data_IF_410409767439
#
_entry.id   IF_410409767439
#
_cell.length_a   1.000
_cell.length_b   1.000
_cell.length_c   1.000
_cell.angle_alpha   90.00
_cell.angle_beta   90.00
_cell.angle_gamma   90.00
#
_symmetry.space_group_name_H-M   'P 1'
#
loop_
_entity.id
_entity.type
_entity.pdbx_description
1 polymer ?
#
# COMPACT_ATOMS: atom_id res chain seq x y z
N UNK A 1 -4.58 22.77 37.47
CA UNK A 1 -3.09 22.59 37.21
C UNK A 1 -3.04 21.15 36.38
N UNK A 2 -3.27 20.22 36.90
CA UNK A 2 -3.34 18.91 35.92
C UNK A 2 -4.47 18.59 35.05
N UNK A 3 -5.72 18.84 36.02
CA UNK A 3 -6.89 18.82 35.00
C UNK A 3 -7.06 20.21 33.70
N UNK A 4 -6.67 21.26 33.85
CA UNK A 4 -6.17 22.10 32.88
C UNK A 4 -5.34 21.79 32.00
N UNK A 5 -4.47 21.13 32.00
CA UNK A 5 -2.93 20.38 30.99
C UNK A 5 -3.61 19.55 30.56
N UNK A 6 -4.50 18.31 30.96
CA UNK A 6 -5.36 17.41 30.30
C UNK A 6 -6.13 17.74 29.77
N UNK A 7 -6.98 19.26 29.51
CA UNK A 7 -8.09 19.29 28.86
C UNK A 7 -7.31 20.21 27.72
N UNK A 8 -6.10 20.84 27.82
CA UNK A 8 -5.55 21.61 26.53
C UNK A 8 -4.64 20.63 25.49
N UNK A 9 -3.90 19.13 26.22
CA UNK A 9 -3.57 18.30 25.55
C UNK A 9 -4.88 17.83 24.82
N UNK A 10 -6.07 16.96 25.23
CA UNK A 10 -7.02 16.78 24.44
C UNK A 10 -7.76 17.39 23.34
N UNK A 11 -7.77 18.65 23.72
CA UNK A 11 -7.91 19.61 22.61
C UNK A 11 -6.59 20.09 21.22
N UNK A 12 -5.46 20.01 21.99
CA UNK A 12 -4.17 19.34 20.54
C UNK A 12 -4.07 18.37 20.33
N UNK A 13 -4.58 17.15 20.49
CA UNK A 13 -4.98 16.00 20.32
C UNK A 13 -5.15 15.77 18.57
N UNK A 14 -6.45 16.03 18.24
CA UNK A 14 -6.48 16.38 17.09
C UNK A 14 -6.48 16.83 16.15
N UNK A 15 -5.92 18.36 16.45
CA UNK A 15 -4.95 19.22 15.47
C UNK A 15 -3.27 18.09 14.60
N UNK A 16 -3.25 17.67 16.12
CA UNK A 16 -1.91 16.95 16.14
C UNK A 16 -2.17 16.03 15.00
N UNK A 17 -3.25 15.22 15.16
CA UNK A 17 -3.61 13.73 14.59
C UNK A 17 -3.71 14.42 13.32
N UNK A 18 -4.32 15.16 12.91
CA UNK A 18 -4.66 15.65 11.67
C UNK A 18 -3.29 16.14 10.81
N UNK A 19 -2.33 17.01 11.26
CA UNK A 19 -1.50 17.14 11.12
C UNK A 19 -0.17 15.79 10.63
N UNK A 20 -0.20 15.09 11.59
CA UNK A 20 0.19 13.82 11.14
C UNK A 20 -0.12 12.99 10.22
N UNK A 21 -1.61 12.53 10.29
CA UNK A 21 -2.17 12.35 9.05
C UNK A 21 -2.18 12.83 7.82
N UNK A 22 -2.13 14.11 7.61
CA UNK A 22 -2.17 14.86 5.99
C UNK A 22 -0.62 14.93 5.57
N UNK A 23 0.57 14.48 6.38
CA UNK A 23 2.03 14.55 6.41
C UNK A 23 1.98 12.89 5.95
N UNK A 24 1.79 12.21 6.23
CA UNK A 24 1.31 10.52 5.97
C UNK A 24 0.66 10.26 4.80
N UNK A 25 -0.29 10.95 4.46
CA UNK A 25 -1.16 10.12 3.68
C UNK A 25 -0.67 11.15 2.34
N UNK A 26 -0.03 12.51 2.28
CA UNK A 26 0.56 12.98 1.15
C UNK A 26 1.55 12.11 0.28
N UNK A 27 2.29 11.64 1.56
CA UNK A 27 3.58 10.44 1.13
C UNK A 27 3.02 9.44 0.88
N UNK A 28 1.86 9.21 1.09
CA UNK A 28 1.83 7.18 0.94
C UNK A 28 0.88 7.66 -0.52
N UNK A 29 0.23 8.53 -0.78
CA UNK A 29 -0.58 9.17 -2.12
C UNK A 29 0.43 9.11 -3.22
N UNK A 30 1.55 9.98 -2.81
CA UNK A 30 2.48 10.01 -4.33
C UNK A 30 3.36 8.65 -4.15
N UNK A 31 3.60 8.11 -3.35
CA UNK A 31 4.49 6.77 -3.09
C UNK A 31 3.64 5.91 -4.34
N UNK A 32 2.25 5.53 -3.91
CA UNK A 32 1.37 4.73 -4.35
C UNK A 32 1.42 4.96 -6.02
N UNK A 33 0.78 6.85 -5.95
CA UNK A 33 1.00 6.73 -7.66
C UNK A 33 2.25 6.74 -8.78
N UNK A 34 2.95 6.52 -8.02
CA UNK A 34 4.57 6.30 -8.48
C UNK A 34 4.91 4.86 -8.88
N UNK A 35 4.35 3.64 -7.82
CA UNK A 35 3.65 2.46 -8.25
C UNK A 35 2.97 2.15 -9.58
N UNK A 36 1.57 3.02 -9.09
CA UNK A 36 0.72 2.66 -10.27
C UNK A 36 1.33 3.08 -11.75
N UNK A 37 1.64 4.07 -12.01
CA UNK A 37 2.40 4.34 -12.70
C UNK A 37 3.31 3.40 -14.10
N UNK A 38 4.25 2.79 -12.52
CA UNK A 38 5.19 2.04 -12.91
C UNK A 38 4.73 0.34 -13.37
N UNK A 39 3.65 0.27 -12.68
CA UNK A 39 2.93 -0.99 -13.12
C UNK A 39 1.61 -0.91 -14.60
N UNK A 40 0.98 0.32 -14.45
CA UNK A 40 0.05 0.37 -15.55
C UNK A 40 0.40 0.99 -16.70
N UNK A 41 1.35 2.26 -16.42
CA UNK A 41 1.86 2.74 -17.47
C UNK A 41 0.74 3.96 -17.57
N UNK A 42 -0.23 4.04 -16.52
CA UNK A 42 -0.82 5.28 -16.81
C UNK A 42 -0.87 6.31 -16.20
N UNK A 43 -1.05 7.49 -16.54
CA UNK A 43 -0.57 8.73 -15.53
C UNK A 43 -1.99 8.76 -14.46
N UNK A 44 -2.04 8.01 -13.56
CA UNK A 44 -3.12 7.87 -13.22
C UNK A 44 -2.70 8.49 -11.33
N UNK A 45 -2.99 9.82 -11.17
CA UNK A 45 -2.77 10.47 -9.67
C UNK A 45 -3.81 10.18 -8.84
N UNK A 46 -3.48 9.45 -7.40
CA UNK A 46 -3.99 8.85 -6.84
C UNK A 46 -4.06 10.18 -5.43
N UNK A 47 -5.31 10.57 -4.72
CA UNK A 47 -5.33 11.60 -3.84
C UNK A 47 -6.65 11.01 -2.88
N UNK A 48 -5.99 11.32 -1.75
CA UNK A 48 -6.95 10.92 -0.61
C UNK A 48 -7.17 12.39 0.37
N UNK A 49 -8.63 11.93 0.63
CA UNK A 49 -9.09 13.59 1.64
C UNK A 49 -8.99 13.38 2.43
N UNK A 50 -9.81 14.26 3.51
CA UNK A 50 -9.90 14.10 4.93
C UNK A 50 -10.75 12.99 5.49
N UNK A 51 -11.36 12.70 4.68
CA UNK A 51 -12.23 11.65 5.10
C UNK A 51 -11.92 10.09 4.79
N UNK A 52 -10.46 10.57 4.27
CA UNK A 52 -10.45 8.90 3.36
C UNK A 52 -10.69 8.30 2.20
N UNK A 53 -11.11 8.93 2.02
CA UNK A 53 -11.92 8.50 0.33
C UNK A 53 -10.90 8.76 -0.84
N UNK A 54 -11.11 7.89 -1.74
CA UNK A 54 -9.88 7.72 -2.55
C UNK A 54 -10.15 7.82 -3.80
N UNK A 55 -9.48 8.46 -4.81
CA UNK A 55 -9.92 9.28 -6.07
C UNK A 55 -8.87 9.00 -7.01
N UNK A 56 -8.86 8.84 -8.22
CA UNK A 56 -7.45 8.70 -9.22
C UNK A 56 -8.27 9.83 -10.36
N UNK A 57 -7.46 11.11 -10.68
CA UNK A 57 -7.54 11.79 -11.32
C UNK A 57 -9.15 12.48 -11.17
N UNK A 58 -9.47 12.71 -10.03
CA UNK A 58 -11.17 13.17 -9.51
C UNK A 58 -11.85 12.84 -9.57
N UNK A 59 -11.71 10.93 -10.00
CA UNK A 59 -12.98 10.42 -9.67
C UNK A 59 -12.76 9.28 -8.53
N UNK A 60 -13.99 8.96 -8.29
CA UNK A 60 -13.99 8.04 -7.08
C UNK A 60 -13.33 6.89 -7.16
N UNK A 61 -12.92 5.93 -6.33
CA UNK A 61 -12.41 4.59 -6.78
C UNK A 61 -13.11 3.41 -7.23
N UNK A 62 -14.01 3.94 -6.66
CA UNK A 62 -15.34 2.81 -6.61
C UNK A 62 -15.76 3.17 -8.06
N UNK A 63 -15.72 3.61 -8.76
CA UNK A 63 -15.87 3.79 -9.83
C UNK A 63 -15.23 2.63 -11.64
N UNK A 64 -13.93 2.43 -10.86
CA UNK A 64 -12.96 1.76 -11.40
C UNK A 64 -13.50 0.01 -11.50
N UNK A 65 -12.58 -0.49 -12.28
CA UNK A 65 -13.05 -1.96 -12.21
C UNK A 65 -12.77 -2.80 -10.94
N UNK A 66 -12.80 -3.91 -10.94
CA UNK A 66 -12.41 -4.69 -9.69
C UNK A 66 -11.11 -5.12 -9.88
N UNK A 67 -10.53 -5.35 -10.76
CA UNK A 67 -8.86 -5.50 -11.08
C UNK A 67 -8.47 -3.95 -11.25
N UNK A 68 -8.62 -3.09 -11.18
CA UNK A 68 -8.15 -1.76 -11.26
C UNK A 68 -8.09 -1.44 -9.52
N UNK A 69 -9.05 -1.56 -8.73
CA UNK A 69 -9.14 -1.02 -7.02
C UNK A 69 -8.41 -2.04 -6.92
N UNK A 70 -8.14 -3.49 -7.12
CA UNK A 70 -7.22 -4.44 -6.70
C UNK A 70 -5.56 -3.40 -6.84
N UNK A 71 -5.42 -3.15 -8.19
CA UNK A 71 -3.90 -3.18 -8.40
C UNK A 71 -4.03 -1.73 -7.45
N UNK A 72 -4.70 -0.28 -7.44
CA UNK A 72 -4.71 0.50 -6.41
C UNK A 72 -4.24 0.19 -5.39
N UNK A 73 -4.98 -1.00 -4.62
CA UNK A 73 -4.84 -1.54 -3.44
C UNK A 73 -3.54 -2.01 -2.99
N UNK A 74 -2.85 -3.08 -4.15
CA UNK A 74 -1.67 -3.46 -3.71
C UNK A 74 -1.00 -2.26 -3.73
N UNK A 75 -0.59 -1.35 -4.38
CA UNK A 75 0.37 -0.34 -4.47
C UNK A 75 0.06 0.26 -3.61
N UNK A 76 -1.08 0.78 -2.55
CA UNK A 76 -1.41 1.35 -1.09
C UNK A 76 -0.67 0.60 -0.11
N UNK A 77 -0.77 -0.47 -0.15
CA UNK A 77 -0.28 -1.42 0.57
C UNK A 77 0.97 -1.51 0.71
N UNK A 78 1.76 -1.33 -0.67
CA UNK A 78 3.13 -1.37 -0.73
C UNK A 78 4.02 -0.33 -0.19
N UNK A 79 3.11 1.37 -0.49
CA UNK A 79 3.55 2.61 -0.24
C UNK A 79 3.59 2.76 1.27
N UNK A 80 2.29 2.13 2.11
CA UNK A 80 2.46 2.19 3.39
C UNK A 80 3.15 0.95 4.29
N UNK A 81 3.67 -0.18 3.79
CA UNK A 81 4.35 -0.83 4.54
C UNK A 81 5.93 0.16 4.10
N UNK A 82 6.44 0.86 3.23
CA UNK A 82 7.87 1.36 3.23
C UNK A 82 7.41 2.72 3.97
N UNK A 83 6.52 3.50 4.11
CA UNK A 83 6.24 4.51 4.93
C UNK A 83 6.45 4.24 6.34
N UNK A 84 6.03 3.11 7.06
CA UNK A 84 6.49 1.93 8.05
C UNK A 84 7.02 1.70 8.90
N UNK A 85 8.52 1.23 7.69
CA UNK A 85 9.21 0.28 7.56
C UNK A 85 10.52 1.35 7.14
N UNK A 86 10.66 2.52 7.16
CA UNK A 86 11.26 3.79 7.36
C UNK A 86 11.41 4.08 9.10
N UNK A 87 10.44 3.73 9.83
CA UNK A 87 10.13 4.73 11.01
C UNK A 87 9.88 3.07 12.46
N UNK A 88 10.13 1.98 11.46
CA UNK A 88 9.85 0.86 12.85
C UNK A 88 11.53 0.54 12.86
N UNK A 89 11.98 0.34 13.93
CA UNK A 89 13.57 -0.29 14.67
C UNK A 89 13.64 -1.83 14.41
N UNK A 90 12.89 -2.93 14.42
CA UNK A 90 12.59 -3.76 14.05
C UNK A 90 12.33 -4.30 12.76
N UNK A 91 12.46 -5.90 12.46
CA UNK A 91 12.19 -6.48 11.41
C UNK A 91 10.75 -6.36 10.96
N UNK A 92 10.53 -5.79 9.11
CA UNK A 92 9.05 -5.97 8.74
C UNK A 92 9.24 -7.20 7.99
N UNK A 93 8.13 -7.65 8.22
CA UNK A 93 7.37 -8.65 7.25
C UNK A 93 6.56 -8.21 6.91
N UNK A 94 6.01 -8.21 5.65
CA UNK A 94 4.48 -7.99 4.58
C UNK A 94 4.41 -9.06 4.09
N UNK A 95 2.87 -9.62 4.21
CA UNK A 95 2.31 -10.77 3.96
C UNK A 95 0.82 -10.14 2.92
N UNK A 96 1.24 -10.40 1.72
CA UNK A 96 0.28 -10.37 0.67
C UNK A 96 -0.35 -11.77 0.33
N UNK A 97 -1.44 -12.03 0.63
CA UNK A 97 -2.27 -13.09 0.45
C UNK A 97 -3.91 -12.56 -0.70
N UNK A 98 -3.41 -13.94 -1.73
CA UNK A 98 -4.62 -13.55 -2.83
C UNK A 98 -4.36 -12.12 -3.31
N UNK A 99 -3.82 -10.84 -3.21
CA UNK A 99 -4.14 -9.74 -3.52
C UNK A 99 -3.97 -9.50 -4.78
N UNK A 100 -3.33 -10.31 -5.95
CA UNK A 100 -2.99 -10.91 -7.51
C UNK A 100 -4.22 -11.19 -7.60
N UNK A 101 -4.99 -11.96 -7.10
CA UNK A 101 -6.19 -12.40 -8.01
C UNK A 101 -7.07 -12.10 -9.65
N UNK A 102 -7.18 -11.42 -8.97
CA UNK A 102 -7.99 -10.03 -10.72
C UNK A 102 -6.92 -9.47 -11.00
N UNK A 103 -5.85 -9.07 -10.82
CA UNK A 103 -4.95 -8.58 -11.49
C UNK A 103 -4.82 -9.16 -13.17
N UNK A 104 -4.22 -8.21 -13.63
CA UNK A 104 -4.42 -8.91 -14.86
C UNK A 104 -2.80 -8.93 -15.05
N UNK A 105 -2.40 -10.00 -15.52
CA UNK A 105 -0.75 -10.40 -16.05
C UNK A 105 0.20 -9.39 -16.05
N UNK A 106 0.26 -8.71 -16.93
CA UNK A 106 1.26 -7.63 -17.20
C UNK A 106 1.44 -6.62 -16.34
N UNK A 107 0.20 -6.26 -15.60
CA UNK A 107 0.20 -5.56 -14.26
C UNK A 107 0.86 -6.33 -13.70
N UNK A 108 0.83 -7.19 -13.20
CA UNK A 108 1.18 -8.57 -11.64
C UNK A 108 2.83 -8.34 -11.64
N UNK A 109 2.93 -8.78 -12.73
CA UNK A 109 4.50 -9.22 -13.25
C UNK A 109 5.03 -7.40 -13.01
N UNK A 110 4.47 -6.25 -13.47
CA UNK A 110 5.07 -5.31 -13.05
C UNK A 110 5.28 -4.62 -11.59
N UNK A 111 4.34 -5.18 -11.01
CA UNK A 111 4.02 -5.11 -9.39
C UNK A 111 4.73 -5.87 -8.67
N UNK A 112 4.95 -7.11 -9.24
CA UNK A 112 6.07 -7.99 -8.76
C UNK A 112 7.52 -7.61 -8.75
N UNK A 113 7.74 -7.01 -9.64
CA UNK A 113 9.06 -6.38 -9.92
C UNK A 113 9.47 -5.49 -8.73
N UNK A 114 8.26 -4.47 -8.81
CA UNK A 114 7.83 -3.20 -8.02
C UNK A 114 8.43 -3.48 -6.43
N UNK A 115 7.65 -4.95 -6.14
CA UNK A 115 8.19 -5.66 -4.55
C UNK A 115 9.59 -5.67 -3.97
N UNK A 116 10.29 -5.97 -5.44
CA UNK A 116 11.32 -6.86 -5.73
C UNK A 116 12.50 -5.59 -4.72
N UNK A 117 12.27 -4.30 -5.37
CA UNK A 117 12.70 -3.37 -5.31
C UNK A 117 12.34 -2.18 -3.62
N UNK A 118 11.39 -3.13 -3.10
CA UNK A 118 10.76 -2.20 -1.41
C UNK A 118 12.09 -2.33 -0.62
N UNK A 119 12.20 -1.51 0.40
CA UNK A 119 13.19 -1.37 1.85
C UNK A 119 12.19 -2.23 2.59
N UNK A 120 11.70 -3.43 2.62
CA UNK A 120 10.91 -4.15 3.32
C UNK A 120 12.02 -5.62 3.57
N UNK A 121 11.86 -6.12 5.10
CA UNK A 121 13.08 -7.33 5.18
C UNK A 121 12.74 -8.01 4.72
N UNK A 122 11.07 -9.05 4.59
CA UNK A 122 10.80 -9.70 3.85
C UNK A 122 9.61 -9.43 3.91
N UNK A 123 9.06 -10.25 2.36
CA UNK A 123 7.84 -10.35 1.82
C UNK A 123 7.71 -11.89 1.49
N UNK A 124 6.31 -12.02 2.15
CA UNK A 124 5.56 -13.72 1.54
C UNK A 124 4.38 -13.10 0.95
N UNK A 125 4.45 -14.02 -0.05
CA UNK A 125 3.08 -13.87 -1.19
C UNK A 125 2.05 -14.84 -1.58
N UNK A 126 1.41 -14.80 -0.63
CA UNK A 126 0.22 -16.32 -1.06
C UNK A 126 -0.67 -15.97 -2.36
N UNK A 127 -0.14 -16.64 -3.32
CA UNK A 127 -1.25 -16.71 -4.96
C UNK A 127 -1.67 -18.07 -5.52
N UNK A 128 -2.49 -18.23 -6.19
CA UNK A 128 -2.45 -19.23 -7.55
C UNK A 128 -2.10 -18.87 -8.21
N UNK A 129 -0.98 -18.07 -8.56
CA UNK A 129 -0.25 -17.68 -9.97
C UNK A 129 1.16 -17.94 -9.78
N UNK A 130 1.43 -18.22 -10.57
CA UNK A 130 3.07 -18.19 -10.34
C UNK A 130 3.48 -17.38 -10.85
N UNK A 131 4.39 -16.60 -9.51
CA UNK A 131 4.99 -15.33 -9.74
C UNK A 131 6.59 -15.62 -9.84
N UNK A 132 7.20 -16.10 -10.58
CA UNK A 132 8.42 -16.32 -10.69
C UNK A 132 9.51 -15.26 -10.74
N UNK A 133 8.52 -13.72 -11.27
CA UNK A 133 9.18 -12.58 -11.18
C UNK A 133 9.76 -11.94 -10.09
N UNK A 134 8.90 -12.65 -9.01
CA UNK A 134 9.10 -12.57 -7.41
C UNK A 134 10.39 -12.83 -6.93
N UNK A 135 10.58 -14.06 -7.86
CA UNK A 135 12.06 -15.31 -6.95
C UNK A 135 13.50 -14.08 -6.37
N UNK A 136 13.42 -14.24 -5.05
CA UNK A 136 14.92 -13.21 -4.51
C UNK A 136 15.06 -13.63 -3.24
N UNK A 137 15.57 -13.27 -2.89
CA UNK A 137 16.19 -13.40 -1.24
C UNK A 137 15.72 -12.91 -0.23
N UNK A 138 15.01 -12.18 -0.57
CA UNK A 138 14.14 -11.42 0.60
C UNK A 138 12.35 -11.47 0.25
N UNK A 139 11.79 -12.83 -0.64
CA UNK A 139 10.64 -12.87 -1.50
C UNK A 139 10.62 -14.21 -1.40
N UNK A 140 9.72 -14.40 -0.50
CA UNK A 140 9.05 -16.48 -0.12
C UNK A 140 7.64 -16.35 -0.88
N UNK A 141 7.61 -16.98 -1.72
CA UNK A 141 6.64 -17.73 -2.57
C UNK A 141 5.88 -18.63 -1.80
N UNK A 142 4.76 -18.55 -1.17
CA UNK A 142 3.42 -19.95 -0.69
C UNK A 142 2.79 -20.37 -1.75
N UNK A 143 2.85 -21.52 -2.68
CA UNK A 143 1.71 -21.69 -3.11
C UNK A 143 0.51 -22.61 -2.18
N UNK A 144 -0.81 -21.69 -2.72
CA UNK A 144 -1.68 -22.79 -1.50
C UNK A 144 -2.09 -23.73 -2.90
N UNK A 145 -2.31 -24.86 -2.24
CA UNK A 145 -2.65 -26.17 -2.69
C UNK A 145 -4.26 -26.16 -2.32
N UNK A 146 -4.75 -26.47 -2.98
CA UNK A 146 -6.75 -26.50 -2.78
C UNK A 146 -6.43 -27.98 -2.38
N UNK A 147 -6.57 -28.51 -0.85
CA UNK A 147 -7.10 -30.08 -0.37
C UNK A 147 -8.27 -30.37 -0.87
N UNK A 148 -7.90 -31.43 -1.60
CA UNK A 148 -9.04 -32.08 -2.28
C UNK A 148 -9.35 -32.91 -1.56
#
# INVERSE_FOLDING_TARGET
VQRDRLQDLAKALPDFRDNVMAASLGWVADRATRLLYGSTGRDWRLSIDEELEFQINGAPLADFSTGQVDTVCVCLRIAIAEYLSKRIGFGNLMILDGVFDRIDEDNRDAIGMLIGEINVDQVLVLSHFDLQVLEGARIELGQVEELR
#
